data_IF_284998942056
#
_entry.id   IF_284998942056
#
_cell.length_a   1.000
_cell.length_b   1.000
_cell.length_c   1.000
_cell.angle_alpha   90.00
_cell.angle_beta   90.00
_cell.angle_gamma   90.00
#
_symmetry.space_group_name_H-M   'P 1'
#
loop_
_entity.id
_entity.type
_entity.pdbx_description
1 polymer ?
#
# COMPACT_ATOMS: atom_id res chain seq x y z
N UNK A 1 60.82 11.84 -18.03
CA UNK A 1 60.61 13.13 -18.19
C UNK A 1 59.60 13.43 -18.90
N UNK A 2 58.34 13.07 -19.13
CA UNK A 2 57.52 13.30 -20.41
C UNK A 2 56.06 14.21 -20.30
N UNK A 3 55.75 15.04 -20.51
CA UNK A 3 55.13 15.98 -20.29
C UNK A 3 53.67 15.69 -20.70
N UNK A 4 52.61 16.08 -20.19
CA UNK A 4 51.81 15.77 -20.15
C UNK A 4 51.11 17.10 -20.79
N UNK A 5 51.09 16.83 -21.86
CA UNK A 5 50.36 18.32 -22.85
C UNK A 5 48.72 17.81 -22.60
N UNK A 6 47.81 18.80 -21.52
CA UNK A 6 46.69 18.88 -21.38
C UNK A 6 46.26 19.67 -22.52
N UNK A 7 45.30 19.11 -23.56
CA UNK A 7 45.14 19.25 -24.68
C UNK A 7 44.21 20.55 -24.40
N UNK A 8 44.12 21.89 -24.77
CA UNK A 8 43.20 22.86 -24.23
C UNK A 8 42.43 22.22 -25.64
N UNK A 9 40.95 22.49 -24.90
CA UNK A 9 39.55 22.35 -25.19
C UNK A 9 39.44 23.05 -25.98
N UNK A 10 39.25 23.33 -27.40
CA UNK A 10 38.54 24.33 -28.17
C UNK A 10 37.48 24.77 -27.55
N UNK A 11 37.23 26.25 -27.12
CA UNK A 11 35.93 26.92 -26.79
C UNK A 11 35.28 26.68 -28.09
N UNK A 12 34.43 26.18 -27.95
CA UNK A 12 33.03 26.02 -28.60
C UNK A 12 32.36 27.53 -28.69
N UNK A 13 32.43 28.58 -29.56
CA UNK A 13 31.41 29.78 -29.74
C UNK A 13 30.08 29.44 -29.89
N UNK A 14 29.04 29.90 -28.99
CA UNK A 14 27.79 29.50 -29.74
C UNK A 14 26.76 31.24 -29.30
N UNK A 15 26.35 30.93 -30.19
CA UNK A 15 25.55 32.39 -30.58
C UNK A 15 23.92 31.84 -30.59
N UNK A 16 23.22 32.74 -29.81
CA UNK A 16 21.46 32.92 -29.36
C UNK A 16 20.78 33.07 -30.52
N UNK A 17 19.96 32.31 -30.53
CA UNK A 17 19.19 32.49 -31.94
C UNK A 17 18.23 33.42 -32.17
N UNK A 18 18.19 34.63 -32.82
CA UNK A 18 16.90 35.64 -32.48
C UNK A 18 15.82 34.71 -32.92
N UNK A 19 14.69 35.97 -32.35
CA UNK A 19 13.23 35.52 -32.37
C UNK A 19 12.74 36.10 -33.49
N UNK A 20 12.29 35.27 -35.01
CA UNK A 20 11.96 36.50 -35.87
C UNK A 20 10.62 36.89 -35.19
N UNK A 21 10.30 38.34 -36.09
CA UNK A 21 8.79 38.97 -35.40
C UNK A 21 7.89 38.12 -36.13
N UNK A 22 7.63 37.48 -36.70
CA UNK A 22 6.04 37.03 -37.35
C UNK A 22 6.08 35.84 -36.70
N UNK A 23 7.15 35.10 -35.89
CA UNK A 23 6.81 33.52 -35.82
C UNK A 23 5.76 33.17 -34.42
N UNK A 24 5.55 32.36 -35.41
CA UNK A 24 3.94 31.88 -34.37
C UNK A 24 4.82 31.11 -32.68
N UNK A 25 3.63 30.79 -32.28
CA UNK A 25 3.49 30.25 -30.77
C UNK A 25 4.69 29.14 -30.96
N UNK A 26 4.59 27.85 -31.87
CA UNK A 26 5.65 26.75 -31.81
C UNK A 26 7.00 27.29 -32.20
N UNK A 27 6.86 28.10 -33.09
CA UNK A 27 8.10 28.66 -33.44
C UNK A 27 8.79 29.36 -32.36
N UNK A 28 8.53 30.55 -31.48
CA UNK A 28 8.71 31.06 -30.43
C UNK A 28 9.27 29.86 -29.58
N UNK A 29 8.61 28.77 -29.03
CA UNK A 29 8.80 27.86 -28.32
C UNK A 29 9.55 27.19 -28.41
N UNK A 30 10.21 26.59 -29.69
CA UNK A 30 11.09 25.53 -30.09
C UNK A 30 12.50 26.72 -29.86
N UNK A 31 12.63 28.05 -30.44
CA UNK A 31 13.69 28.62 -30.15
C UNK A 31 14.06 28.97 -28.68
N UNK A 32 12.90 29.42 -27.81
CA UNK A 32 13.35 29.68 -26.58
C UNK A 32 13.94 28.45 -25.95
N UNK A 33 13.58 26.46 -26.05
CA UNK A 33 14.20 25.90 -25.41
C UNK A 33 15.46 25.68 -26.30
N UNK A 34 15.70 26.09 -27.56
CA UNK A 34 16.96 25.95 -28.23
C UNK A 34 18.17 27.02 -27.47
N UNK A 35 17.69 27.60 -26.98
CA UNK A 35 18.57 28.91 -26.69
C UNK A 35 18.83 29.05 -25.32
N UNK A 36 17.43 28.12 -24.78
CA UNK A 36 18.15 27.55 -23.22
C UNK A 36 18.67 26.65 -23.34
N UNK A 37 19.13 25.64 -24.26
CA UNK A 37 20.11 24.63 -24.43
C UNK A 37 21.16 25.32 -24.61
N UNK A 38 21.28 25.75 -25.32
CA UNK A 38 22.66 27.25 -25.85
C UNK A 38 23.52 27.58 -24.48
N UNK A 39 22.79 28.08 -23.50
CA UNK A 39 22.84 28.96 -22.55
C UNK A 39 23.25 28.27 -21.52
N UNK A 40 22.86 26.84 -21.73
CA UNK A 40 23.03 25.77 -20.67
C UNK A 40 24.73 25.15 -20.90
N UNK A 41 25.00 25.37 -22.57
CA UNK A 41 26.17 24.74 -23.01
C UNK A 41 27.33 25.86 -22.53
N UNK A 42 27.26 26.74 -22.98
CA UNK A 42 28.08 28.35 -22.36
C UNK A 42 28.04 28.49 -21.22
N UNK A 43 27.25 28.07 -20.12
CA UNK A 43 27.24 28.03 -18.78
C UNK A 43 28.36 26.82 -18.22
N UNK A 44 28.62 25.67 -19.10
CA UNK A 44 29.35 24.50 -18.72
C UNK A 44 30.61 24.54 -19.16
N UNK A 45 31.31 25.75 -20.04
CA UNK A 45 32.12 26.00 -20.50
C UNK A 45 32.71 26.74 -19.40
N UNK A 46 32.21 27.52 -18.09
CA UNK A 46 33.03 28.48 -17.74
C UNK A 46 33.66 27.51 -16.76
N UNK A 47 34.89 27.70 -15.84
CA UNK A 47 35.33 27.13 -14.87
C UNK A 47 34.48 26.99 -13.97
N UNK A 48 33.61 26.52 -13.24
CA UNK A 48 32.69 26.50 -11.79
C UNK A 48 33.82 26.91 -10.49
N UNK A 49 33.56 27.12 -9.64
CA UNK A 49 34.17 27.69 -8.51
C UNK A 49 33.68 26.44 -7.34
N UNK A 50 34.22 26.19 -6.46
CA UNK A 50 34.13 25.01 -5.75
C UNK A 50 32.68 24.97 -5.00
N UNK A 51 32.39 26.62 -4.56
CA UNK A 51 30.91 26.58 -3.83
C UNK A 51 29.88 26.55 -5.08
N UNK A 52 30.36 26.91 -6.34
CA UNK A 52 29.13 26.94 -7.41
C UNK A 52 29.22 24.99 -7.59
N UNK A 53 30.14 24.44 -7.71
CA UNK A 53 29.80 23.18 -8.03
C UNK A 53 28.95 22.12 -6.93
N UNK A 54 29.73 22.28 -5.65
CA UNK A 54 28.47 21.99 -4.38
C UNK A 54 27.22 22.32 -4.35
N UNK A 55 26.94 23.63 -4.60
CA UNK A 55 25.41 24.02 -5.20
C UNK A 55 24.95 22.89 -6.07
N UNK A 56 25.49 22.98 -7.45
CA UNK A 56 25.00 22.11 -8.52
C UNK A 56 25.06 20.99 -7.92
N UNK A 57 25.47 19.99 -7.09
CA UNK A 57 25.04 18.94 -6.48
C UNK A 57 24.27 18.82 -6.23
N UNK A 58 24.09 20.13 -4.72
CA UNK A 58 22.93 19.93 -3.93
C UNK A 58 21.48 20.15 -4.47
N UNK A 59 21.71 21.08 -5.53
CA UNK A 59 20.51 21.05 -6.56
C UNK A 59 19.98 19.45 -7.27
N UNK A 60 21.06 18.73 -7.82
CA UNK A 60 20.49 17.69 -8.25
C UNK A 60 20.19 16.52 -7.49
N UNK A 61 20.79 16.46 -6.11
CA UNK A 61 20.17 15.74 -4.93
C UNK A 61 18.84 16.14 -4.79
N UNK A 62 18.87 17.71 -4.40
CA UNK A 62 17.11 17.81 -3.88
C UNK A 62 16.37 17.60 -4.82
N UNK A 63 16.80 17.73 -5.78
CA UNK A 63 15.88 17.53 -7.14
C UNK A 63 15.40 16.05 -7.37
N UNK A 64 16.36 15.10 -7.56
CA UNK A 64 16.13 14.03 -7.24
C UNK A 64 15.45 13.34 -6.09
N UNK A 65 15.91 14.02 -5.41
CA UNK A 65 14.88 13.50 -3.99
C UNK A 65 13.27 13.83 -3.78
N UNK A 66 12.96 14.71 -4.10
CA UNK A 66 11.43 15.29 -5.05
C UNK A 66 11.12 14.36 -5.85
N UNK A 67 12.04 13.85 -7.18
CA UNK A 67 11.10 13.45 -8.36
C UNK A 67 10.67 11.25 -7.26
N UNK A 68 12.22 11.48 -6.95
CA UNK A 68 11.45 9.85 -6.17
C UNK A 68 10.14 9.84 -5.22
N UNK A 69 10.48 11.24 -4.15
CA UNK A 69 9.22 11.70 -3.43
C UNK A 69 7.76 11.12 -4.13
N UNK A 70 7.91 11.81 -5.07
CA UNK A 70 6.71 11.79 -6.59
C UNK A 70 6.40 10.97 -6.79
N UNK A 71 7.48 10.22 -7.46
CA UNK A 71 7.29 8.85 -8.02
C UNK A 71 6.70 7.45 -6.74
N UNK A 72 7.24 7.34 -5.87
CA UNK A 72 6.95 6.89 -4.48
C UNK A 72 5.28 6.89 -3.81
N UNK A 73 5.48 8.41 -4.00
CA UNK A 73 4.11 8.78 -3.24
C UNK A 73 3.07 8.26 -4.26
N UNK A 74 2.97 8.84 -5.20
CA UNK A 74 1.82 8.38 -6.43
C UNK A 74 1.80 7.89 -7.33
N UNK A 75 2.88 6.92 -7.81
CA UNK A 75 3.02 5.97 -8.69
C UNK A 75 3.36 4.63 -8.36
N UNK A 76 4.56 4.01 -7.63
CA UNK A 76 5.20 2.78 -7.54
C UNK A 76 5.78 3.23 -6.46
N UNK A 77 5.45 2.02 -5.28
CA UNK A 77 6.51 2.21 -3.26
C UNK A 77 7.03 1.15 -4.00
N UNK A 78 7.85 0.92 -3.04
CA UNK A 78 8.49 -0.60 -2.58
C UNK A 78 8.34 -0.73 -1.75
N UNK A 79 7.77 -2.19 -1.51
CA UNK A 79 8.01 -3.02 0.09
C UNK A 79 8.30 -4.04 0.41
N UNK A 80 8.96 -4.34 1.43
CA UNK A 80 8.76 -5.74 1.82
C UNK A 80 8.51 -6.16 2.56
N UNK A 81 8.45 -7.46 2.32
CA UNK A 81 7.30 -8.76 2.88
C UNK A 81 8.19 -9.37 3.90
N UNK A 82 7.43 -8.51 5.43
CA UNK A 82 8.13 -9.10 6.75
C UNK A 82 7.48 -10.69 7.01
N UNK A 83 6.69 -11.40 6.69
CA UNK A 83 5.55 -12.31 7.07
C UNK A 83 5.52 -13.42 6.34
N UNK A 84 4.99 -14.63 6.15
CA UNK A 84 4.77 -15.57 5.56
C UNK A 84 3.30 -16.05 5.45
N UNK A 85 2.63 -15.03 5.91
CA UNK A 85 1.44 -15.07 5.08
C UNK A 85 0.30 -15.28 3.93
N UNK A 86 1.41 -14.77 3.37
CA UNK A 86 1.31 -14.90 1.46
C UNK A 86 2.12 -15.83 1.06
N UNK A 87 2.81 -16.60 1.97
CA UNK A 87 3.89 -17.75 1.64
C UNK A 87 3.37 -18.05 -0.05
N UNK A 88 4.30 -19.21 -0.69
CA UNK A 88 3.99 -18.89 -1.82
C UNK A 88 3.83 -18.36 -3.09
N UNK A 89 2.97 -17.55 -2.80
CA UNK A 89 2.56 -15.92 -3.33
C UNK A 89 3.51 -15.06 -3.20
N UNK A 90 3.57 -14.52 -1.97
CA UNK A 90 5.24 -13.68 -1.91
C UNK A 90 5.26 -14.44 -0.40
N UNK A 91 7.16 -13.99 -0.32
CA UNK A 91 7.50 -14.96 0.34
C UNK A 91 8.30 -13.92 1.49
N UNK A 92 8.42 -14.33 2.35
CA UNK A 92 8.86 -13.45 3.90
C UNK A 92 10.51 -12.81 2.91
N UNK A 93 10.82 -11.77 2.92
CA UNK A 93 11.92 -11.07 2.39
C UNK A 93 12.14 -11.05 0.55
N UNK A 94 11.12 -11.25 0.52
CA UNK A 94 10.39 -10.49 -1.15
C UNK A 94 10.11 -9.09 -1.48
N UNK A 95 11.06 -8.36 -1.80
CA UNK A 95 10.59 -7.22 -2.06
C UNK A 95 10.26 -6.57 -3.53
N UNK A 96 8.72 -5.99 -3.29
CA UNK A 96 7.60 -5.74 -4.73
C UNK A 96 7.62 -4.47 -4.80
N UNK A 97 7.41 -4.42 -6.25
CA UNK A 97 6.97 -2.98 -6.39
C UNK A 97 5.36 -3.25 -6.37
N UNK A 98 4.83 -2.06 -5.78
CA UNK A 98 3.29 -2.05 -6.14
C UNK A 98 2.72 -0.79 -6.33
N UNK A 99 1.79 -0.73 -7.43
CA UNK A 99 0.82 0.24 -8.14
C UNK A 99 0.08 0.81 -7.50
N UNK A 100 0.14 2.17 -6.48
CA UNK A 100 -0.43 2.51 -5.71
C UNK A 100 -1.62 3.59 -6.76
N UNK A 101 -1.14 3.63 -8.23
CA UNK A 101 -2.21 4.57 -9.07
C UNK A 101 -3.25 4.22 -9.30
N UNK A 102 -3.50 2.57 -9.09
CA UNK A 102 -4.85 1.89 -9.46
C UNK A 102 -5.68 2.65 -8.22
N UNK A 103 -5.52 2.18 -7.32
CA UNK A 103 -6.65 2.45 -6.00
C UNK A 103 -6.43 3.63 -5.27
N UNK A 104 -6.04 4.49 -5.87
CA UNK A 104 -5.80 6.46 -5.65
C UNK A 104 -4.34 6.60 -4.92
N UNK A 105 -3.47 7.27 -6.02
CA UNK A 105 -2.56 7.61 -5.98
C UNK A 105 -2.64 9.08 -4.54
N UNK A 106 -1.28 8.60 -3.35
CA UNK A 106 -1.17 9.40 -2.11
C UNK A 106 -0.20 10.04 -2.34
N UNK A 107 -0.26 11.29 -1.65
CA UNK A 107 0.99 12.06 -1.49
C UNK A 107 1.82 11.46 -0.39
N UNK A 108 3.31 11.72 -0.40
CA UNK A 108 4.47 10.99 0.68
C UNK A 108 3.61 11.41 1.93
N UNK A 109 3.66 10.83 2.72
CA UNK A 109 3.42 10.72 4.09
C UNK A 109 4.72 10.93 5.21
N UNK A 110 6.04 10.94 4.93
CA UNK A 110 6.69 10.97 5.52
C UNK A 110 8.23 11.63 4.52
N UNK A 111 8.73 12.56 5.11
CA UNK A 111 10.18 13.15 4.08
C UNK A 111 11.30 11.90 4.34
N UNK A 112 12.23 11.12 2.98
CA UNK A 112 12.81 10.29 3.19
C UNK A 112 14.00 10.52 4.01
N UNK A 113 14.67 9.53 5.24
CA UNK A 113 15.90 9.51 5.74
C UNK A 113 15.26 10.62 7.52
N UNK A 114 14.41 11.57 7.05
CA UNK A 114 14.17 12.59 8.32
C UNK A 114 12.79 12.08 8.89
N UNK A 115 11.93 11.30 8.31
CA UNK A 115 10.92 11.13 9.27
C UNK A 115 10.02 12.30 9.46
N UNK A 116 9.97 13.10 8.98
CA UNK A 116 9.27 14.20 9.42
C UNK A 116 8.07 13.98 8.53
N UNK A 117 6.48 14.02 9.23
CA UNK A 117 5.44 14.03 8.54
C UNK A 117 5.01 15.04 7.59
N UNK A 118 4.68 14.87 6.66
CA UNK A 118 4.15 15.43 5.49
C UNK A 118 2.07 15.50 5.83
N UNK A 119 1.35 16.44 5.07
CA UNK A 119 0.00 16.37 4.88
C UNK A 119 0.08 15.12 3.97
N UNK A 120 -0.95 14.23 4.45
CA UNK A 120 -1.59 13.35 3.87
C UNK A 120 -2.58 13.69 3.24
N UNK A 121 -2.91 13.30 2.09
CA UNK A 121 -3.69 13.28 0.79
C UNK A 121 -3.98 12.39 -0.05
N UNK A 122 -5.12 11.49 -0.24
CA UNK A 122 -5.66 10.32 -1.19
C UNK A 122 -6.00 10.98 -2.19
N UNK A 123 -6.10 10.80 -3.24
CA UNK A 123 -6.39 11.02 -4.50
C UNK A 123 -7.20 9.87 -5.04
N UNK A 124 -8.45 10.28 -5.54
CA UNK A 124 -9.66 8.95 -6.43
C UNK A 124 -8.99 8.29 -7.01
N UNK A 125 -9.29 6.85 -6.93
CA UNK A 125 -8.47 5.81 -7.36
C UNK A 125 -9.28 5.50 -8.99
N UNK A 126 -8.98 4.70 -9.87
CA UNK A 126 -9.19 4.29 -11.30
C UNK A 126 -10.10 3.48 -10.97
N UNK A 127 -9.68 2.56 -10.11
CA UNK A 127 -10.20 1.14 -9.64
C UNK A 127 -10.65 0.84 -7.81
N UNK A 128 -12.05 0.39 -7.36
CA UNK A 128 -11.93 -0.14 -6.05
C UNK A 128 -11.27 -1.20 -6.34
N UNK A 129 -10.87 -2.13 -4.81
CA UNK A 129 -10.32 -3.76 -4.78
C UNK A 129 -11.81 -4.28 -5.69
N UNK A 130 -10.95 -5.43 -6.17
CA UNK A 130 -12.15 -6.67 -6.62
C UNK A 130 -11.93 -8.19 -5.99
N UNK A 131 -12.79 -8.46 -6.24
CA UNK A 131 -12.47 -10.47 -5.46
C UNK A 131 -11.28 -10.99 -6.15
N UNK A 132 -10.54 -11.58 -5.67
CA UNK A 132 -8.91 -12.18 -6.66
C UNK A 132 -8.02 -11.41 -6.05
N UNK A 133 -7.91 -9.93 -6.21
CA UNK A 133 -6.92 -9.34 -6.16
C UNK A 133 -5.79 -9.11 -4.72
N UNK A 134 -4.39 -9.16 -5.04
CA UNK A 134 -3.89 -8.95 -3.66
C UNK A 134 -3.61 -7.44 -4.21
N UNK A 135 -3.98 -6.98 -2.35
CA UNK A 135 -3.96 -5.86 -1.92
C UNK A 135 -3.02 -5.27 -0.98
N UNK A 136 -2.47 -4.30 -0.73
CA UNK A 136 -1.23 -3.62 -0.27
C UNK A 136 -2.01 -2.49 0.84
N UNK A 137 -2.68 -2.38 1.89
CA UNK A 137 -3.21 -1.48 2.77
C UNK A 137 -2.37 -1.26 4.04
N UNK A 138 -3.31 -0.03 4.76
CA UNK A 138 -2.95 0.42 6.30
C UNK A 138 -3.75 -0.32 7.05
N UNK A 139 -2.82 -1.23 7.59
CA UNK A 139 -3.15 -2.12 8.70
C UNK A 139 -4.70 -1.35 9.40
N UNK A 140 -6.03 -1.88 9.45
CA UNK A 140 -7.02 -1.00 10.55
C UNK A 140 -7.22 -1.16 11.90
N UNK A 141 -6.22 -1.82 12.69
CA UNK A 141 -6.20 -2.12 14.31
C UNK A 141 -6.77 -3.33 14.27
N UNK A 142 -6.46 -4.12 15.46
CA UNK A 142 -6.70 -5.47 16.31
C UNK A 142 -8.25 -4.66 16.17
N UNK A 143 -8.99 -6.37 16.58
CA UNK A 143 -10.94 -6.20 16.34
C UNK A 143 -10.85 -5.24 17.62
N UNK A 144 -10.55 -4.95 18.96
CA UNK A 144 -10.66 -4.05 19.73
C UNK A 144 -10.00 -3.14 19.95
N UNK A 145 -9.16 -2.54 19.06
CA UNK A 145 -8.78 -1.12 18.86
C UNK A 145 -9.43 -0.55 17.98
N UNK A 146 -9.73 1.20 18.21
CA UNK A 146 -10.17 2.19 17.11
C UNK A 146 -9.07 2.27 16.49
N UNK A 147 -7.79 2.44 16.72
CA UNK A 147 -7.16 2.75 15.45
C UNK A 147 -5.46 1.65 15.96
N UNK A 148 -5.03 1.15 14.76
CA UNK A 148 -3.60 0.67 15.07
C UNK A 148 -2.69 0.95 15.66
N UNK A 149 -2.30 0.71 17.01
CA UNK A 149 -0.89 1.58 17.84
C UNK A 149 0.27 1.96 16.95
N UNK A 150 0.31 0.73 16.00
CA UNK A 150 1.40 1.23 15.05
C UNK A 150 1.02 1.33 13.31
N UNK A 151 2.03 2.09 12.92
CA UNK A 151 1.70 2.34 11.47
C UNK A 151 2.34 1.41 10.69
N UNK A 152 1.61 0.20 10.16
CA UNK A 152 1.88 -0.67 9.16
C UNK A 152 1.52 -1.43 7.75
N UNK A 153 2.02 -1.51 6.85
CA UNK A 153 1.32 -2.14 5.92
C UNK A 153 0.80 -3.55 6.15
N UNK A 154 -0.13 -4.04 5.29
CA UNK A 154 -0.70 -5.82 5.34
C UNK A 154 -0.57 -5.73 3.88
N UNK A 155 -0.80 -6.91 3.38
CA UNK A 155 -0.53 -7.69 2.22
C UNK A 155 -1.54 -8.90 2.36
N UNK A 156 -2.57 -8.91 2.07
CA UNK A 156 -3.61 -9.94 1.74
C UNK A 156 -4.55 -10.22 0.60
N UNK A 157 -5.19 -11.17 0.19
CA UNK A 157 -6.02 -11.51 -1.04
C UNK A 157 -7.67 -10.64 -0.75
N UNK A 158 -7.92 -9.86 -1.36
CA UNK A 158 -9.16 -10.15 -1.44
C UNK A 158 -10.47 -10.37 -1.97
N UNK A 159 -10.78 -11.48 -0.74
CA UNK A 159 -11.91 -12.47 -0.98
C UNK A 159 -13.29 -12.51 -1.06
N UNK A 160 -13.47 -10.83 -0.39
CA UNK A 160 -14.95 -10.20 -0.68
C UNK A 160 -15.04 -9.23 -0.74
N UNK A 161 -16.36 -7.95 -1.22
CA UNK A 161 -15.70 -6.99 -1.61
C UNK A 161 -16.83 -6.30 -0.86
N UNK A 162 -17.06 -4.51 -0.67
CA UNK A 162 -18.55 -4.14 -0.17
C UNK A 162 -20.04 -4.93 -0.64
N UNK A 163 -20.78 -5.28 -0.01
CA UNK A 163 -22.03 -5.70 -0.16
C UNK A 163 -22.18 -7.22 -0.38
N UNK A 164 -20.75 -7.43 -0.40
CA UNK A 164 -21.10 -9.25 -0.66
C UNK A 164 -21.16 -10.00 0.94
N UNK A 165 -21.52 -11.21 1.23
CA UNK A 165 -21.91 -11.81 1.50
C UNK A 165 -20.61 -12.76 2.01
N UNK A 166 -19.86 -13.04 3.20
CA UNK A 166 -18.70 -14.41 3.13
C UNK A 166 -19.54 -15.20 3.59
N UNK A 167 -18.97 -16.49 3.76
CA UNK A 167 -19.20 -17.49 4.44
C UNK A 167 -17.73 -18.73 4.41
N UNK A 168 -17.41 -18.75 5.26
CA UNK A 168 -16.19 -20.34 5.41
C UNK A 168 -16.85 -21.43 6.26
N UNK A 169 -16.82 -22.55 5.38
CA UNK A 169 -17.20 -23.79 5.59
C UNK A 169 -16.43 -24.66 5.63
N UNK A 170 -15.91 -25.54 6.56
CA UNK A 170 -14.50 -26.70 6.55
C UNK A 170 -13.68 -26.37 5.79
N UNK A 171 -13.07 -24.59 6.35
CA UNK A 171 -11.94 -24.43 5.65
C UNK A 171 -12.24 -23.59 4.50
N UNK A 172 -13.42 -24.21 3.24
CA UNK A 172 -13.72 -23.79 2.21
C UNK A 172 -14.27 -22.34 2.37
N UNK A 173 -13.95 -21.60 1.42
CA UNK A 173 -14.80 -19.82 1.35
C UNK A 173 -15.74 -19.88 0.20
N UNK A 174 -16.33 -18.86 0.63
CA UNK A 174 -18.18 -18.98 -0.33
C UNK A 174 -17.99 -17.32 -0.17
N UNK A 175 -18.65 -16.84 -1.42
CA UNK A 175 -18.76 -15.55 -1.78
C UNK A 175 -20.42 -15.53 -2.15
N UNK A 176 -21.19 -14.86 -1.49
CA UNK A 176 -22.59 -14.99 -1.78
C UNK A 176 -23.34 -16.26 -2.57
N UNK A 177 -22.56 -17.31 -1.61
CA UNK A 177 -23.20 -18.71 -1.68
C UNK A 177 -21.94 -19.32 -3.17
N UNK A 178 -21.28 -18.61 -3.22
CA UNK A 178 -20.24 -19.72 -4.84
C UNK A 178 -19.15 -20.00 -4.14
N UNK A 179 -18.14 -21.08 -4.27
CA UNK A 179 -17.09 -21.47 -4.03
C UNK A 179 -16.44 -20.35 -4.39
N UNK A 180 -15.58 -19.11 -3.38
CA UNK A 180 -14.17 -18.71 -3.75
C UNK A 180 -12.85 -19.76 -3.74
N UNK A 181 -12.20 -20.37 -5.18
CA UNK A 181 -11.50 -21.26 -4.85
C UNK A 181 -10.08 -20.61 -4.34
N UNK A 182 -9.50 -21.46 -3.74
CA UNK A 182 -7.93 -21.40 -3.22
C UNK A 182 -6.96 -21.05 -4.31
N UNK A 183 -6.41 -19.99 -4.16
CA UNK A 183 -5.59 -19.15 -5.45
C UNK A 183 -4.49 -20.39 -5.80
N UNK A 184 -4.25 -20.57 -7.03
CA UNK A 184 -3.09 -21.40 -7.65
C UNK A 184 -2.03 -21.37 -6.47
N UNK A 185 -1.14 -20.67 -5.46
CA UNK A 185 -0.16 -20.66 -4.75
C UNK A 185 -0.75 -20.80 -3.24
N UNK A 186 -2.06 -20.82 -2.86
CA UNK A 186 -2.54 -20.82 -1.64
C UNK A 186 -2.19 -22.37 -0.79
N UNK A 187 -2.23 -21.96 0.38
CA UNK A 187 -1.85 -22.69 1.33
C UNK A 187 -2.95 -23.27 2.27
N UNK A 188 -3.50 -24.52 2.45
CA UNK A 188 -4.64 -24.73 3.34
C UNK A 188 -3.98 -26.57 3.80
N UNK A 189 -3.89 -26.25 5.43
CA UNK A 189 -3.77 -28.15 5.71
C UNK A 189 -5.35 -28.78 6.43
N UNK A 190 -5.65 -29.18 5.28
CA UNK A 190 -6.68 -30.40 4.96
C UNK A 190 -6.20 -31.36 6.05
N UNK A 191 -5.47 -31.73 6.51
CA UNK A 191 -5.10 -32.54 7.35
C UNK A 191 -5.06 -32.55 8.99
N UNK A 192 -5.34 -30.92 9.56
CA UNK A 192 -5.66 -30.34 10.69
C UNK A 192 -7.19 -30.42 10.98
N UNK A 193 -7.17 -31.40 11.95
CA UNK A 193 -8.48 -30.94 12.42
C UNK A 193 -9.50 -29.66 12.68
N UNK A 194 -10.64 -29.71 12.13
CA UNK A 194 -11.17 -28.62 12.56
C UNK A 194 -11.20 -28.60 13.53
N UNK A 195 -10.56 -27.19 14.23
CA UNK A 195 -11.07 -26.95 15.78
C UNK A 195 -12.01 -26.26 16.41
N UNK A 196 -12.94 -26.81 16.92
CA UNK A 196 -14.05 -26.15 17.21
C UNK A 196 -13.66 -25.00 18.67
N UNK A 197 -12.41 -24.65 19.09
CA UNK A 197 -12.17 -23.68 19.67
C UNK A 197 -10.91 -22.92 19.23
N UNK A 198 -11.41 -21.89 18.68
CA UNK A 198 -10.19 -20.98 18.21
C UNK A 198 -9.09 -19.84 19.11
N UNK A 199 -7.90 -20.42 19.02
CA UNK A 199 -7.21 -19.72 20.45
C UNK A 199 -7.10 -18.14 20.14
N UNK A 200 -7.81 -17.87 19.45
CA UNK A 200 -7.82 -16.23 19.21
C UNK A 200 -9.15 -16.27 18.61
N UNK A 201 -9.92 -15.35 19.29
CA UNK A 201 -11.01 -15.19 19.03
C UNK A 201 -11.05 -14.36 17.75
N UNK A 202 -11.98 -14.43 16.81
CA UNK A 202 -12.20 -13.71 15.83
C UNK A 202 -13.42 -12.66 15.70
N UNK A 203 -13.07 -12.03 14.59
CA UNK A 203 -14.42 -10.75 14.09
C UNK A 203 -15.73 -11.40 14.08
N UNK A 204 -16.74 -10.87 13.99
CA UNK A 204 -17.32 -10.21 14.99
C UNK A 204 -16.99 -10.79 16.69
N UNK A 205 -16.76 -9.70 17.59
CA UNK A 205 -17.28 -10.37 19.13
C UNK A 205 -18.01 -11.38 19.31
N UNK A 206 -18.49 -12.34 20.10
CA UNK A 206 -19.05 -12.87 20.77
C UNK A 206 -20.13 -13.81 19.79
N UNK A 207 -19.82 -13.94 18.27
CA UNK A 207 -20.31 -14.82 16.98
C UNK A 207 -20.27 -15.98 17.69
N UNK A 208 -19.53 -16.46 17.65
CA UNK A 208 -18.26 -17.78 17.82
C UNK A 208 -18.17 -18.21 17.04
N UNK A 209 -17.55 -17.23 15.82
CA UNK A 209 -17.12 -17.80 14.93
C UNK A 209 -15.29 -18.30 14.67
N UNK A 210 -15.40 -19.47 14.05
CA UNK A 210 -13.50 -20.04 14.52
C UNK A 210 -13.13 -19.55 13.00
N UNK A 211 -11.54 -19.97 12.82
CA UNK A 211 -10.81 -19.45 11.83
C UNK A 211 -11.55 -20.52 10.04
N UNK A 212 -11.90 -21.65 10.94
CA UNK A 212 -12.70 -22.73 10.01
C UNK A 212 -13.85 -23.26 9.42
N UNK A 213 -14.62 -22.27 10.09
CA UNK A 213 -15.89 -21.86 10.45
C UNK A 213 -16.61 -20.50 10.52
N UNK A 214 -16.58 -20.13 9.85
CA UNK A 214 -17.10 -18.45 9.83
C UNK A 214 -18.19 -17.99 9.23
N UNK A 215 -18.82 -17.13 9.53
CA UNK A 215 -20.20 -16.39 9.05
C UNK A 215 -20.91 -17.71 9.20
N UNK A 216 -22.08 -16.93 8.06
CA UNK A 216 -21.82 -15.94 7.49
C UNK A 216 -22.10 -14.49 7.46
N UNK A 217 -21.23 -13.85 7.05
CA UNK A 217 -21.12 -11.92 7.44
C UNK A 217 -20.77 -11.37 6.11
N UNK A 218 -21.93 -10.28 6.03
CA UNK A 218 -22.11 -9.41 4.98
C UNK A 218 -20.70 -8.24 5.35
N UNK A 219 -20.21 -7.98 3.98
CA UNK A 219 -18.92 -6.79 4.08
C UNK A 219 -19.88 -5.54 4.07
N UNK A 220 -20.08 -4.63 4.91
CA UNK A 220 -20.21 -3.77 4.74
C UNK A 220 -19.99 -2.74 3.55
N UNK A 221 -20.95 -2.29 3.13
CA UNK A 221 -20.84 -1.10 1.64
C UNK A 221 -21.29 0.00 2.45
N UNK A 222 -21.11 1.54 1.69
CA UNK A 222 -21.94 2.89 2.07
C UNK A 222 -23.10 2.79 1.74
N UNK A 223 -23.76 3.46 3.04
CA UNK A 223 -24.98 3.67 3.07
C UNK A 223 -25.91 2.23 3.16
N UNK A 224 -25.04 1.08 3.57
CA UNK A 224 -26.09 0.39 4.18
C UNK A 224 -26.23 0.72 5.66
N UNK A 225 -27.69 -0.20 6.12
CA UNK A 225 -28.05 0.35 7.34
C UNK A 225 -27.85 -1.33 8.27
N UNK A 226 -27.14 -0.38 9.32
CA UNK A 226 -27.37 -1.81 10.39
C UNK A 226 -27.83 -1.61 11.44
N UNK A 227 -28.99 -2.22 11.70
CA UNK A 227 -30.06 -2.46 12.80
C UNK A 227 -29.28 -2.50 13.84
N UNK A 228 -29.22 -1.93 15.20
CA UNK A 228 -28.76 -2.30 16.26
C UNK A 228 -29.79 -2.45 17.30
N UNK A 229 -29.67 -3.49 18.15
CA UNK A 229 -30.23 -3.96 19.38
C UNK A 229 -29.05 -4.09 20.61
N UNK A 230 -30.05 -4.10 21.81
CA UNK A 230 -29.44 -4.81 23.15
C UNK A 230 -28.33 -5.92 22.55
N UNK A 231 -28.36 -6.99 22.00
CA UNK A 231 -28.01 -8.47 21.66
C UNK A 231 -26.53 -8.01 20.89
N UNK A 232 -26.60 -7.40 19.71
CA UNK A 232 -25.66 -6.57 18.64
C UNK A 232 -24.89 -6.00 19.20
N UNK A 233 -25.78 -4.51 19.60
CA UNK A 233 -24.83 -3.50 19.55
C UNK A 233 -23.02 -3.64 19.65
N UNK A 234 -22.21 -4.23 20.87
CA UNK A 234 -20.89 -4.96 20.63
C UNK A 234 -20.78 -5.71 19.68
N UNK A 235 -21.31 -6.26 19.01
CA UNK A 235 -20.57 -6.78 17.45
C UNK A 235 -19.87 -5.42 16.96
N UNK A 236 -21.07 -4.66 16.65
CA UNK A 236 -20.94 -3.50 15.54
C UNK A 236 -19.58 -2.32 16.71
N UNK A 237 -19.60 -2.31 17.96
CA UNK A 237 -18.92 -1.21 18.40
C UNK A 237 -17.78 -0.82 18.26
N UNK A 238 -16.98 -1.59 17.83
CA UNK A 238 -15.12 -1.11 17.92
C UNK A 238 -15.37 -0.73 16.38
N UNK A 239 -16.30 -1.33 15.24
CA UNK A 239 -16.63 -0.99 13.82
C UNK A 239 -16.68 0.31 13.65
N UNK A 240 -18.19 1.07 14.68
CA UNK A 240 -18.75 2.53 14.49
C UNK A 240 -17.41 3.13 15.18
N UNK A 241 -17.13 2.68 15.84
CA UNK A 241 -16.17 4.01 16.70
C UNK A 241 -14.74 4.00 15.95
N UNK A 242 -14.20 3.28 15.06
CA UNK A 242 -13.25 3.03 13.74
C UNK A 242 -13.78 3.62 12.43
N UNK A 243 -15.08 4.44 12.40
CA UNK A 243 -15.92 5.14 11.87
C UNK A 243 -15.96 6.26 12.16
N UNK A 244 -15.55 6.87 13.23
CA UNK A 244 -15.32 7.84 13.63
C UNK A 244 -16.21 8.26 15.04
N UNK A 245 -17.59 7.56 15.54
CA UNK A 245 -18.56 7.59 16.22
C UNK A 245 -18.35 6.96 17.71
N UNK A 246 -18.87 7.62 18.40
CA UNK A 246 -18.80 7.15 19.64
C UNK A 246 -19.94 6.20 19.93
N UNK A 247 -20.35 5.05 20.44
CA UNK A 247 -21.20 4.15 20.85
C UNK A 247 -21.09 3.51 22.13
N UNK A 248 -22.57 3.97 22.86
CA UNK A 248 -22.57 3.76 23.84
C UNK A 248 -23.75 2.94 24.36
N UNK A 249 -23.99 2.17 25.55
CA UNK A 249 -24.93 1.92 25.89
C UNK A 249 -25.45 2.22 27.75
N UNK A 250 -26.66 2.96 27.83
CA UNK A 250 -27.05 3.30 29.21
C UNK A 250 -27.92 2.58 30.27
N UNK A 251 -28.06 1.65 29.27
CA UNK A 251 -28.74 0.47 29.77
C UNK A 251 -30.71 0.48 29.67
N UNK A 252 -30.86 1.49 28.93
CA UNK A 252 -32.15 1.72 28.01
C UNK A 252 -31.67 1.63 26.65
N UNK A 253 -31.07 2.23 26.36
CA UNK A 253 -31.18 2.88 25.04
C UNK A 253 -29.39 2.82 24.39
N UNK A 254 -29.43 2.09 22.71
CA UNK A 254 -27.77 2.78 22.65
C UNK A 254 -28.07 4.15 21.95
N UNK A 255 -26.62 4.72 22.29
CA UNK A 255 -26.15 6.09 22.10
C UNK A 255 -24.98 5.97 21.17
N UNK A 256 -25.29 7.07 19.96
CA UNK A 256 -24.69 7.36 18.80
C UNK A 256 -24.43 8.32 18.94
N UNK A 257 -22.66 9.21 19.60
CA UNK A 257 -22.84 10.36 19.65
C UNK A 257 -23.63 11.38 20.81
N UNK A 258 -23.96 9.91 21.40
CA UNK A 258 -24.77 10.85 23.22
C UNK A 258 -26.24 10.83 22.37
N UNK A 259 -26.76 10.80 21.20
CA UNK A 259 -28.22 10.40 20.75
C UNK A 259 -28.72 9.07 20.80
N UNK A 260 -30.12 8.75 21.02
CA UNK A 260 -30.26 7.71 20.81
C UNK A 260 -30.59 6.93 19.30
N UNK A 261 -30.07 5.73 19.40
CA UNK A 261 -30.31 4.73 17.72
C UNK A 261 -30.72 3.77 18.01
N UNK A 262 -31.56 2.92 16.92
CA UNK A 262 -31.51 2.05 16.79
C UNK A 262 -31.03 1.68 15.24
N UNK A 263 -30.58 2.08 14.88
CA UNK A 263 -29.69 1.82 13.64
C UNK A 263 -28.09 2.63 13.33
N UNK A 264 -27.35 2.58 12.60
CA UNK A 264 -25.98 2.72 12.10
C UNK A 264 -26.28 3.13 10.71
N UNK A 265 -25.60 3.77 9.82
CA UNK A 265 -25.68 3.90 8.84
C UNK A 265 -24.15 3.99 8.33
N UNK A 266 -23.56 2.70 7.02
CA UNK A 266 -22.21 2.99 6.94
C UNK A 266 -21.37 4.29 6.07
N UNK A 267 -20.38 4.41 6.41
CA UNK A 267 -20.33 5.45 5.75
C UNK A 267 -19.50 5.58 4.49
N UNK A 268 -18.50 4.53 4.64
CA UNK A 268 -17.49 3.89 3.73
C UNK A 268 -18.02 2.67 3.45
N UNK A 269 -16.89 2.24 2.11
CA UNK A 269 -17.16 0.85 1.53
C UNK A 269 -15.88 -0.06 2.04
N UNK A 270 -16.05 -1.04 2.52
CA UNK A 270 -15.15 -2.55 3.06
C UNK A 270 -15.07 -3.48 1.78
N UNK A 271 -13.57 -3.89 2.19
CA UNK A 271 -13.33 -5.37 1.59
C UNK A 271 -12.97 -6.56 2.74
N UNK A 272 -13.06 -7.25 2.79
CA UNK A 272 -12.35 -8.72 3.55
C UNK A 272 -11.24 -9.28 2.88
N UNK A 273 -10.12 -9.51 3.25
CA UNK A 273 -8.74 -9.73 3.14
C UNK A 273 -8.49 -11.12 3.81
N UNK A 274 -7.88 -11.75 3.05
CA UNK A 274 -7.25 -13.73 3.96
C UNK A 274 -5.97 -13.42 3.38
N UNK A 275 -4.94 -14.18 3.98
CA UNK A 275 -4.02 -15.14 3.73
C UNK A 275 -4.05 -15.81 2.86
N UNK A 276 -2.84 -15.73 1.90
CA UNK A 276 -2.93 -16.98 0.75
C UNK A 276 -2.80 -18.12 1.84
N UNK A 277 -1.80 -17.86 2.89
CA UNK A 277 -1.52 -19.18 3.84
C UNK A 277 -2.28 -19.37 5.25
N UNK A 278 -3.35 -19.64 4.35
CA UNK A 278 -4.67 -19.79 5.47
C UNK A 278 -4.94 -19.47 6.71
N UNK A 279 -3.58 -21.05 7.24
CA UNK A 279 -3.80 -21.28 8.44
C UNK A 279 -2.70 -20.68 9.04
N UNK A 280 -1.56 -19.97 8.74
CA UNK A 280 -0.80 -19.00 9.31
C UNK A 280 -0.90 -17.81 8.86
N UNK A 281 -1.85 -16.96 8.76
CA UNK A 281 -2.48 -15.81 8.52
C UNK A 281 -2.99 -15.10 10.11
N UNK A 282 -3.02 -13.77 9.98
CA UNK A 282 -3.52 -13.18 11.18
C UNK A 282 -4.47 -12.15 9.61
N UNK A 283 -5.51 -12.25 9.53
CA UNK A 283 -6.58 -11.63 8.65
C UNK A 283 -7.75 -11.19 8.99
N UNK A 284 -8.28 -10.58 8.03
CA UNK A 284 -9.70 -10.34 8.17
C UNK A 284 -10.94 -10.87 9.27
N UNK A 285 -10.31 -12.57 9.10
CA UNK A 285 -11.35 -13.39 10.36
C UNK A 285 -10.94 -12.84 11.61
N UNK A 286 -9.92 -12.29 11.93
CA UNK A 286 -9.94 -11.82 13.28
C UNK A 286 -9.52 -10.05 13.53
N UNK A 287 -9.24 -9.46 12.71
CA UNK A 287 -9.07 -7.98 12.82
C UNK A 287 -10.24 -7.51 12.29
N UNK A 288 -10.91 -7.62 11.41
CA UNK A 288 -12.69 -7.37 10.57
C UNK A 288 -12.09 -7.04 9.32
N UNK A 289 -12.84 -5.95 9.12
CA UNK A 289 -13.06 -5.26 7.34
C UNK A 289 -12.22 -4.26 7.31
N UNK A 290 -11.38 -3.81 6.24
CA UNK A 290 -10.53 -3.23 5.27
C UNK A 290 -11.55 -1.99 4.74
N UNK A 291 -11.60 -0.98 5.34
CA UNK A 291 -11.68 0.31 4.69
C UNK A 291 -11.15 0.36 2.99
N UNK A 292 -12.04 0.87 2.49
CA UNK A 292 -11.47 0.59 0.65
C UNK A 292 -10.31 2.02 1.26
N UNK A 293 -9.71 3.01 1.64
CA UNK A 293 -9.80 4.03 2.36
C UNK A 293 -7.77 3.92 2.76
N UNK A 294 -7.82 2.82 3.04
CA UNK A 294 -7.02 2.32 3.38
C UNK A 294 -6.41 1.31 2.53
N UNK A 295 -6.67 0.85 1.76
CA UNK A 295 -5.88 0.33 0.67
C UNK A 295 -5.03 1.05 -0.55
N UNK A 296 -3.99 0.78 -0.02
CA UNK A 296 -2.67 1.74 -0.78
C UNK A 296 -2.77 1.55 -2.56
N UNK A 297 -2.59 0.10 -2.56
CA UNK A 297 -2.15 -0.50 -4.09
C UNK A 297 -2.14 -1.97 -4.17
N UNK A 298 -1.99 -2.41 -5.54
CA UNK A 298 -1.96 -3.93 -5.32
C UNK A 298 -0.62 -4.27 -5.73
N UNK A 299 0.89 -5.31 -5.70
CA UNK A 299 1.82 -5.50 -5.79
C UNK A 299 1.86 -5.92 -7.40
N UNK A 300 2.78 -5.60 -8.07
CA UNK A 300 2.90 -5.49 -9.70
C UNK A 300 4.01 -7.25 -9.60
N UNK A 301 5.04 -6.51 -9.23
CA UNK A 301 6.50 -8.20 -9.05
C UNK A 301 7.23 -8.00 -8.10
N UNK A 302 7.58 -9.14 -8.07
CA UNK A 302 9.06 -9.27 -7.12
C UNK A 302 10.42 -8.15 -7.74
N UNK A 303 10.86 -7.48 -7.19
CA UNK A 303 12.15 -6.85 -8.20
C UNK A 303 13.42 -7.55 -7.45
N UNK A 304 13.17 -8.01 -6.05
CA UNK A 304 13.96 -8.22 -5.56
C UNK A 304 14.07 -9.58 -3.85
N UNK A 305 14.71 -10.51 -3.51
CA UNK A 305 14.30 -11.83 -2.57
C UNK A 305 15.67 -11.84 -1.98
N UNK A 306 15.54 -12.03 -0.77
CA UNK A 306 16.64 -12.69 -0.31
C UNK A 306 16.15 -12.83 1.48
N UNK A 307 17.03 -13.45 2.33
CA UNK A 307 16.82 -13.87 3.50
C UNK A 307 17.02 -12.34 4.57
N UNK A 308 16.07 -11.59 4.60
CA UNK A 308 15.92 -10.37 5.79
C UNK A 308 16.62 -10.60 7.44
N UNK A 309 16.34 -11.79 7.76
CA UNK A 309 17.07 -11.99 9.25
C UNK A 309 18.32 -12.02 8.92
N UNK A 310 18.82 -11.96 7.90
CA UNK A 310 20.63 -12.31 7.84
C UNK A 310 21.07 -10.63 8.00
N UNK A 311 22.03 -9.97 8.96
CA UNK A 311 22.19 -9.43 9.32
C UNK A 311 23.58 -8.57 8.08
N UNK A 312 24.07 -7.17 8.19
CA UNK A 312 24.51 -6.44 7.15
C UNK A 312 26.33 -7.27 7.60
N UNK A 313 26.39 -7.71 8.41
CA UNK A 313 27.55 -8.22 9.23
C UNK A 313 28.27 -9.25 8.58
N UNK A 314 27.18 -10.25 8.07
CA UNK A 314 27.12 -11.25 7.36
C UNK A 314 26.71 -11.01 5.90
N UNK A 315 27.08 -10.55 5.03
CA UNK A 315 27.27 -10.10 4.01
C UNK A 315 27.40 -11.01 2.67
N UNK A 316 28.76 -12.05 2.85
CA UNK A 316 28.71 -13.21 2.11
C UNK A 316 27.48 -13.95 2.09
N UNK A 317 26.53 -14.22 3.35
CA UNK A 317 25.66 -15.31 3.55
C UNK A 317 24.38 -14.67 3.17
N UNK A 318 24.19 -13.87 2.79
CA UNK A 318 23.21 -12.80 2.64
C UNK A 318 22.95 -12.81 1.08
N UNK A 319 24.58 -12.04 0.14
CA UNK A 319 24.19 -12.63 -0.82
C UNK A 319 24.07 -14.11 -1.72
N UNK A 320 24.21 -15.22 -1.06
CA UNK A 320 23.63 -16.37 -1.38
C UNK A 320 22.99 -16.77 -0.84
N UNK A 321 22.06 -16.27 -0.02
CA UNK A 321 20.66 -16.18 0.10
C UNK A 321 19.75 -15.58 -1.04
N UNK A 322 20.17 -15.29 -1.61
CA UNK A 322 19.39 -14.72 -2.97
C UNK A 322 18.60 -15.37 -3.93
N UNK A 323 17.62 -15.48 -4.01
CA UNK A 323 16.11 -16.02 -4.77
C UNK A 323 16.50 -15.97 -5.65
N UNK A 324 17.00 -16.17 -7.16
CA UNK A 324 17.23 -15.75 -8.48
C UNK A 324 16.21 -16.20 -9.09
N UNK A 325 15.31 -17.03 -8.80
CA UNK A 325 14.25 -17.34 -9.33
C UNK A 325 13.04 -16.56 -8.75
N UNK A 326 12.51 -15.95 -7.91
CA UNK A 326 11.61 -15.00 -7.64
C UNK A 326 12.04 -13.80 -8.42
N UNK A 327 13.23 -13.05 -8.72
CA UNK A 327 13.43 -11.53 -9.45
C UNK A 327 12.49 -11.72 -10.89
N UNK A 328 11.79 -10.80 -10.99
CA UNK A 328 11.19 -10.56 -11.72
C UNK A 328 9.78 -11.52 -12.00
N UNK A 329 9.48 -12.40 -10.95
CA UNK A 329 8.27 -12.96 -10.82
C UNK A 329 6.40 -11.71 -10.37
N UNK A 330 5.93 -11.98 -11.31
CA UNK A 330 4.49 -11.72 -11.44
C UNK A 330 3.76 -11.69 -10.32
N UNK A 331 2.90 -11.02 -9.75
CA UNK A 331 2.53 -11.35 -8.49
C UNK A 331 0.55 -11.15 -9.22
N UNK A 332 0.27 -12.47 -9.29
CA UNK A 332 -1.43 -12.49 -9.50
C UNK A 332 -2.66 -12.71 -8.69
#
# INVERSE_FOLDING_TARGET
MSMFRKKRKEQKTYELIKVPENANFFTKAWIWYRNYRIKQKIKKQKPQTFAETIWSWTKTLVGAIIIVMIINGLLIASFVVPTGSMENTVMTGDFLFVNKFIYGPSTPQVVPFVNIPLPFYKFPGIKKPEVGDVIVFIYPGDRDEVKSKEFQYYLKRCVATAGDTLQIIDKRVYVNGKEFPLPEHGQIDYSEPISPYNKWETFPPGKGYTRDNYGPIRIPKKDDIIQLDQKNWREWEYFIKKEGHDITFDGVSILIDGKPANSYKVERDYCFGMGDNRDHSSDSRYWGFIPYDNVVGTPIMVYWSWDTNLPLSQIGKKLSSIRWNRIAKFIN
#
